data_IF_383305801844
#
_entry.id   IF_383305801844
#
_cell.length_a   1.000
_cell.length_b   1.000
_cell.length_c   1.000
_cell.angle_alpha   90.00
_cell.angle_beta   90.00
_cell.angle_gamma   90.00
#
_symmetry.space_group_name_H-M   'P 1'
#
loop_
_entity.id
_entity.type
_entity.pdbx_description
1 polymer ?
#
# COMPACT_ATOMS: atom_id res chain seq x y z
N UNK A 1 7.71 -22.14 -23.38
CA UNK A 1 7.00 -22.20 -21.69
C UNK A 1 7.25 -21.01 -21.31
N UNK A 2 5.77 -20.37 -20.82
CA UNK A 2 5.92 -19.30 -20.42
C UNK A 2 6.00 -19.53 -18.70
N UNK A 3 7.11 -18.85 -18.18
CA UNK A 3 7.19 -19.06 -16.54
C UNK A 3 6.69 -17.85 -16.05
N UNK A 4 5.26 -18.57 -15.33
CA UNK A 4 4.80 -17.52 -14.19
C UNK A 4 5.62 -16.93 -12.89
N UNK A 5 6.55 -16.53 -13.00
CA UNK A 5 7.06 -16.23 -11.61
C UNK A 5 6.37 -14.97 -11.13
N UNK A 6 5.88 -14.99 -9.71
CA UNK A 6 5.37 -14.44 -9.02
C UNK A 6 6.48 -13.10 -8.45
N UNK A 7 5.86 -12.21 -8.35
CA UNK A 7 6.76 -10.81 -7.61
C UNK A 7 7.72 -11.19 -7.07
N UNK A 8 7.56 -12.14 -5.81
CA UNK A 8 8.37 -12.13 -4.52
C UNK A 8 9.45 -13.09 -5.46
N UNK A 9 9.25 -14.06 -5.78
CA UNK A 9 10.05 -15.43 -6.68
C UNK A 9 11.13 -14.38 -7.49
N UNK A 10 10.54 -13.16 -8.04
CA UNK A 10 11.55 -12.45 -9.01
C UNK A 10 12.13 -11.70 -8.01
N UNK A 11 12.49 -10.97 -7.20
CA UNK A 11 12.88 -10.47 -6.04
C UNK A 11 13.78 -11.05 -5.62
N UNK A 12 13.80 -12.55 -5.47
CA UNK A 12 14.71 -13.21 -4.67
C UNK A 12 15.40 -13.86 -5.60
N UNK A 13 15.03 -13.88 -7.31
CA UNK A 13 15.88 -14.58 -8.54
C UNK A 13 17.05 -12.86 -8.77
N UNK A 14 16.75 -12.25 -8.20
CA UNK A 14 17.57 -11.04 -9.03
C UNK A 14 18.61 -10.73 -8.50
N UNK A 15 18.82 -11.64 -7.01
CA UNK A 15 19.97 -11.99 -6.26
C UNK A 15 20.73 -9.99 -6.07
N UNK A 16 19.78 -9.20 -6.00
CA UNK A 16 19.76 -7.58 -5.50
C UNK A 16 19.41 -7.68 -4.28
N UNK A 17 20.22 -7.17 -3.65
CA UNK A 17 19.72 -7.03 -1.80
C UNK A 17 18.96 -6.15 -1.77
N UNK A 18 18.26 -7.05 -1.32
CA UNK A 18 16.47 -6.60 -0.55
C UNK A 18 16.30 -5.05 -0.05
N UNK A 19 17.55 -4.70 0.27
CA UNK A 19 17.23 -3.19 0.98
C UNK A 19 17.98 -2.28 -0.38
N UNK A 20 18.05 -2.62 -1.59
CA UNK A 20 18.09 -2.31 -2.91
C UNK A 20 17.06 -1.71 -3.46
N UNK A 21 15.74 -3.08 -3.32
CA UNK A 21 15.10 -2.56 -3.94
C UNK A 21 13.98 -1.89 -3.34
N UNK A 22 12.76 -1.19 -3.81
CA UNK A 22 11.47 -0.37 -3.45
C UNK A 22 10.42 -1.27 -3.55
N UNK A 23 10.13 -1.98 -3.18
CA UNK A 23 8.33 -2.67 -3.19
C UNK A 23 7.18 -1.98 -2.87
N UNK A 24 6.43 -1.69 -3.56
CA UNK A 24 4.94 -1.32 -3.63
C UNK A 24 3.95 -2.37 -3.70
N UNK A 25 2.99 -2.19 -2.50
CA UNK A 25 2.16 -3.04 -2.99
C UNK A 25 0.60 -2.54 -2.37
N UNK A 26 -0.12 -3.29 -2.48
CA UNK A 26 -1.48 -2.43 -2.21
C UNK A 26 -2.58 -3.38 -1.23
N UNK A 27 -3.46 -2.96 -0.82
CA UNK A 27 -4.74 -3.25 0.49
C UNK A 27 -5.61 -3.93 -0.33
N UNK A 28 -6.09 -5.31 -0.81
CA UNK A 28 -7.20 -5.37 -1.66
C UNK A 28 -8.41 -5.55 -0.79
N UNK A 29 -8.17 -5.78 0.78
CA UNK A 29 -9.38 -5.34 1.25
C UNK A 29 -9.95 -4.24 1.85
N UNK A 30 -10.93 -4.45 2.64
CA UNK A 30 -11.60 -3.43 3.26
C UNK A 30 -12.07 -3.54 4.93
N UNK A 31 -11.58 -2.88 5.41
CA UNK A 31 -11.97 -2.47 7.09
C UNK A 31 -10.85 -2.65 7.76
N UNK A 32 -10.71 -3.18 8.95
CA UNK A 32 -9.57 -3.75 10.14
C UNK A 32 -8.90 -4.80 9.55
N UNK A 33 -10.21 -5.16 10.68
CA UNK A 33 -9.51 -7.06 10.70
C UNK A 33 -9.29 -7.93 9.04
N UNK A 34 -9.57 -7.66 8.03
CA UNK A 34 -9.45 -7.72 6.94
C UNK A 34 -7.80 -7.65 6.27
N UNK A 35 -8.02 -6.03 6.56
CA UNK A 35 -6.72 -5.62 6.32
C UNK A 35 -5.52 -5.73 7.13
N UNK A 36 -5.91 -6.09 8.14
CA UNK A 36 -4.39 -6.70 9.07
C UNK A 36 -4.05 -8.30 8.45
N UNK A 37 -5.25 -9.26 8.40
CA UNK A 37 -4.67 -10.32 8.02
C UNK A 37 -4.42 -10.46 6.04
N UNK A 38 -4.82 -9.56 5.57
CA UNK A 38 -4.45 -9.21 4.44
C UNK A 38 -2.79 -9.06 4.03
N UNK A 39 -2.07 -8.06 4.91
CA UNK A 39 -0.88 -7.83 5.37
C UNK A 39 -0.04 -8.51 5.58
N UNK A 40 -0.01 -9.29 6.35
CA UNK A 40 0.06 -10.60 6.73
C UNK A 40 0.36 -11.43 5.78
N UNK A 41 -0.64 -12.06 4.81
CA UNK A 41 -0.97 -13.16 3.88
C UNK A 41 0.13 -12.47 2.56
N UNK A 42 0.11 -10.80 2.18
CA UNK A 42 1.36 -10.55 1.13
C UNK A 42 2.45 -10.61 1.73
N UNK A 43 2.59 -10.26 2.50
CA UNK A 43 4.33 -10.81 3.20
C UNK A 43 4.89 -12.16 2.68
N UNK A 44 4.14 -12.85 3.41
CA UNK A 44 4.39 -14.28 3.17
C UNK A 44 4.00 -14.72 1.72
N UNK A 45 3.32 -14.86 1.22
CA UNK A 45 3.06 -15.33 -0.25
C UNK A 45 4.47 -14.72 -1.03
N UNK A 46 4.48 -13.08 -0.67
CA UNK A 46 5.45 -12.82 -1.06
C UNK A 46 7.36 -13.59 -0.91
N UNK A 47 7.42 -13.49 0.55
CA UNK A 47 8.36 -14.03 1.00
C UNK A 47 9.02 -13.04 1.45
N UNK A 48 8.57 -11.86 1.83
CA UNK A 48 9.15 -10.79 2.34
C UNK A 48 8.74 -10.41 3.94
N UNK A 49 9.86 -10.04 4.56
CA UNK A 49 9.81 -9.16 5.99
C UNK A 49 9.08 -8.19 6.07
N UNK A 50 9.19 -7.17 4.95
CA UNK A 50 9.00 -6.02 4.72
C UNK A 50 8.58 -5.70 3.56
N UNK A 51 7.30 -4.49 3.55
CA UNK A 51 7.14 -3.40 2.06
C UNK A 51 7.72 -2.33 2.28
N UNK A 52 8.19 -2.06 1.38
CA UNK A 52 8.72 -0.09 1.27
C UNK A 52 7.45 0.64 1.37
N UNK A 53 6.13 0.25 0.39
CA UNK A 53 5.38 1.01 0.55
C UNK A 53 3.86 0.17 0.52
N UNK A 54 3.12 0.07 1.25
CA UNK A 54 1.70 0.02 1.55
C UNK A 54 0.58 1.16 1.13
N UNK A 55 -0.07 0.81 0.27
CA UNK A 55 -1.23 1.37 -0.37
C UNK A 55 -3.07 1.10 0.21
N UNK A 56 -3.78 1.74 0.64
CA UNK A 56 -5.02 1.34 0.76
C UNK A 56 -5.14 1.49 -1.00
N UNK A 57 -5.82 0.61 -1.75
CA UNK A 57 -5.56 0.49 -2.90
C UNK A 57 -7.03 1.44 -3.80
N UNK A 58 -8.45 1.64 -3.37
CA UNK A 58 -9.58 2.18 -3.22
C UNK A 58 -10.05 2.64 -2.23
N UNK A 59 -10.63 4.03 -2.03
CA UNK A 59 -11.93 4.35 -1.27
C UNK A 59 -13.17 3.17 -1.30
N UNK A 60 -13.00 2.74 -0.25
CA UNK A 60 -13.96 1.40 0.33
C UNK A 60 -15.03 2.01 1.42
N UNK A 61 -16.09 1.33 2.15
CA UNK A 61 -16.58 1.52 3.31
C UNK A 61 -15.77 1.59 4.25
N UNK A 62 -14.85 0.95 4.56
CA UNK A 62 -14.35 1.10 5.78
C UNK A 62 -12.72 1.73 5.95
N UNK A 63 -12.47 2.88 4.85
CA UNK A 63 -10.94 3.23 5.02
C UNK A 63 -10.52 3.70 5.83
N UNK A 64 -10.63 4.17 7.19
CA UNK A 64 -10.48 4.44 8.54
C UNK A 64 -9.71 2.92 9.14
N UNK A 65 -10.61 1.89 9.02
CA UNK A 65 -10.47 0.56 9.73
C UNK A 65 -9.00 0.39 8.85
N UNK A 66 -9.52 -0.04 7.28
CA UNK A 66 -8.39 -0.13 6.70
C UNK A 66 -6.73 0.22 6.72
N UNK A 67 -7.04 1.99 6.56
CA UNK A 67 -5.57 2.79 7.29
C UNK A 67 -5.46 2.23 8.75
N UNK A 68 -6.02 2.30 9.85
CA UNK A 68 -5.60 2.06 10.96
C UNK A 68 -4.87 0.71 11.43
N UNK A 69 -5.07 -0.27 10.14
CA UNK A 69 -4.26 -1.76 9.74
C UNK A 69 -2.95 -1.00 9.43
N UNK A 70 -2.81 -0.57 8.63
CA UNK A 70 -2.00 -0.57 7.68
C UNK A 70 -1.11 0.86 8.95
N UNK A 71 -1.27 1.76 9.77
CA UNK A 71 -0.80 2.42 10.63
C UNK A 71 0.09 1.90 11.69
N UNK A 72 -0.71 0.48 12.38
CA UNK A 72 -0.04 -0.96 12.73
C UNK A 72 0.93 -1.21 12.93
N UNK A 73 0.88 -1.94 11.25
CA UNK A 73 1.68 -2.50 10.55
C UNK A 73 3.12 -1.93 10.11
N UNK A 74 2.97 -0.59 10.03
CA UNK A 74 4.30 0.74 10.13
C UNK A 74 4.54 0.46 11.32
N UNK A 75 3.81 0.89 12.46
CA UNK A 75 4.34 0.78 14.19
C UNK A 75 5.23 -0.56 13.93
N UNK A 76 4.52 -1.77 13.74
CA UNK A 76 5.27 -3.29 13.94
C UNK A 76 6.22 -3.31 12.84
N UNK A 77 7.11 -2.09 12.41
CA UNK A 77 8.27 -2.17 11.07
C UNK A 77 7.96 -3.65 9.73
N UNK A 78 6.68 -3.80 9.25
CA UNK A 78 6.13 -5.00 8.49
C UNK A 78 6.15 -3.45 6.88
N UNK A 79 5.91 -2.59 7.14
CA UNK A 79 5.38 -1.52 6.18
C UNK A 79 6.62 -0.94 6.76
N UNK A 80 7.27 -0.05 5.69
CA UNK A 80 8.60 1.02 6.08
C UNK A 80 7.51 2.63 5.96
N UNK A 81 6.10 2.54 4.69
CA UNK A 81 6.07 3.93 4.60
C UNK A 81 4.40 3.21 4.09
N UNK A 82 3.62 4.01 4.39
CA UNK A 82 1.65 3.97 3.91
C UNK A 82 1.33 5.05 3.49
N UNK A 83 0.20 4.81 2.44
CA UNK A 83 -0.11 5.38 1.66
C UNK A 83 -1.31 5.53 1.06
N UNK A 84 -2.04 6.12 0.49
CA UNK A 84 -3.34 5.51 -0.79
C UNK A 84 -3.40 5.90 -2.06
N UNK A 85 -4.27 5.35 -2.46
CA UNK A 85 -4.41 5.37 -4.04
C UNK A 85 -6.00 5.56 -4.46
N UNK A 86 -6.23 6.86 -5.41
CA UNK A 86 -7.40 6.87 -6.12
C UNK A 86 -8.15 7.68 -4.77
N UNK A 87 -7.85 8.42 -4.28
CA UNK A 87 -8.41 8.96 -3.05
C UNK A 87 -8.75 10.89 -3.67
N UNK A 88 -9.99 11.31 -3.19
CA UNK A 88 -10.22 12.69 -3.19
C UNK A 88 -9.51 13.32 -2.34
N UNK A 89 -9.49 14.73 -2.48
CA UNK A 89 -9.18 15.57 -1.11
C UNK A 89 -10.27 15.46 0.01
N UNK A 90 -11.17 15.11 -0.14
CA UNK A 90 -12.20 14.86 1.14
C UNK A 90 -12.03 13.61 1.62
N UNK A 91 -11.69 12.24 0.68
CA UNK A 91 -11.56 11.16 1.61
C UNK A 91 -9.85 11.09 2.42
N UNK A 92 -9.05 11.84 1.88
CA UNK A 92 -7.71 11.98 2.09
C UNK A 92 -7.38 12.64 3.41
N UNK A 93 -8.64 13.88 3.13
CA UNK A 93 -8.31 14.99 4.55
C UNK A 93 -9.40 13.94 6.20
N UNK A 94 -10.45 13.57 5.94
CA UNK A 94 -10.59 12.10 6.49
C UNK A 94 -9.44 11.53 7.32
N UNK A 95 -9.12 10.46 6.65
CA UNK A 95 -7.58 10.01 6.76
C UNK A 95 -6.60 11.10 7.70
N UNK A 96 -6.17 11.85 6.76
CA UNK A 96 -5.56 13.12 7.72
C UNK A 96 -6.16 13.41 9.11
N UNK A 97 -6.80 13.37 9.29
CA UNK A 97 -7.70 14.12 10.48
C UNK A 97 -7.67 13.10 11.56
N UNK A 98 -7.42 11.78 11.23
CA UNK A 98 -7.86 10.57 12.20
C UNK A 98 -6.20 9.51 12.80
N UNK A 99 -5.40 10.05 11.90
CA UNK A 99 -4.70 9.39 12.12
C UNK A 99 -3.25 10.14 12.29
N UNK A 100 -1.89 9.74 13.44
CA UNK A 100 -0.79 10.22 13.33
C UNK A 100 0.13 10.01 12.21
N UNK A 101 0.00 9.00 11.63
CA UNK A 101 0.58 9.02 10.54
C UNK A 101 0.27 9.20 9.08
N UNK A 102 0.70 10.10 8.91
CA UNK A 102 0.02 11.01 7.60
C UNK A 102 0.37 10.18 5.93
N UNK A 103 -0.56 9.79 5.13
CA UNK A 103 -0.29 9.43 3.85
C UNK A 103 0.84 9.53 2.88
N UNK A 104 2.31 8.97 2.60
CA UNK A 104 3.36 9.77 2.33
C UNK A 104 3.07 10.20 0.75
N UNK A 105 1.78 8.86 0.34
CA UNK A 105 1.75 8.81 -1.19
C UNK A 105 -0.04 9.11 -1.17
N UNK A 106 -0.71 9.41 -2.66
CA UNK A 106 -1.46 9.08 -3.30
C UNK A 106 -1.28 9.03 -4.41
N UNK A 107 -1.30 7.89 -5.09
CA UNK A 107 -1.12 6.73 -6.49
C UNK A 107 -2.49 7.02 -7.44
N UNK A 108 -2.45 7.98 -8.29
CA UNK A 108 -3.69 8.25 -8.84
C UNK A 108 -3.26 8.27 -10.26
N UNK A 109 -4.59 7.62 -10.84
CA UNK A 109 -4.31 7.72 -12.54
C UNK A 109 -3.71 9.43 -12.68
N UNK A 110 -3.15 9.36 -13.65
CA UNK A 110 -2.65 10.61 -14.24
C UNK A 110 -1.90 10.76 -16.03
N UNK A 111 -2.27 11.08 -16.59
CA UNK A 111 -1.65 10.94 -18.06
C UNK A 111 -1.94 12.61 -18.86
N UNK A 112 -1.45 12.22 -20.01
CA UNK A 112 -1.35 13.71 -20.78
C UNK A 112 -3.26 14.22 -21.19
N UNK A 113 -4.24 12.92 -21.37
CA UNK A 113 -6.04 13.73 -21.22
C UNK A 113 -6.16 13.97 -20.00
N UNK A 114 -5.57 13.35 -18.30
CA UNK A 114 -6.15 13.35 -17.35
C UNK A 114 -5.31 13.70 -16.42
N UNK A 115 -4.76 15.16 -16.45
CA UNK A 115 -3.60 15.80 -16.04
C UNK A 115 -3.40 15.78 -13.99
N UNK A 116 -4.98 15.91 -13.98
CA UNK A 116 -5.34 15.64 -12.18
C UNK A 116 -5.11 17.43 -11.92
N UNK A 117 -5.09 18.53 -12.63
CA UNK A 117 -4.42 19.85 -11.96
C UNK A 117 -5.93 20.46 -10.88
N UNK A 118 -6.56 19.46 -10.36
CA UNK A 118 -7.79 19.96 -9.66
C UNK A 118 -7.76 19.02 -8.01
N UNK A 119 -6.66 17.75 -8.62
CA UNK A 119 -6.67 16.79 -7.52
C UNK A 119 -5.94 17.63 -6.37
N UNK A 120 -6.55 17.42 -5.30
CA UNK A 120 -6.36 17.96 -3.99
C UNK A 120 -5.97 19.20 -3.64
#
# INVERSE_FOLDING_TARGET
>A
MICFITAGAAVKESGLPREELFITTKAMTTGYRATKLGIDNSLTEAGLDYFDLMLTHWPMQDDLGTYRALEEAYQACKLRSIGVSNFNRAQLGEIMANFQTVPVVDQIETCVLRQQTKLH
#
